data_IF_323517779465
#
_entry.id   IF_323517779465
#
_cell.length_a   1.000
_cell.length_b   1.000
_cell.length_c   1.000
_cell.angle_alpha   90.00
_cell.angle_beta   90.00
_cell.angle_gamma   90.00
#
_symmetry.space_group_name_H-M   'P 1'
#
loop_
_entity.id
_entity.type
_entity.pdbx_description
1 polymer ?
#
# COMPACT_ATOMS: atom_id res chain seq x y z
N UNK A 1 29.63 -0.78 -9.12
CA UNK A 1 30.71 -1.29 -7.78
C UNK A 1 29.36 -1.29 -6.15
N UNK A 2 28.61 -1.02 -6.48
CA UNK A 2 27.61 -0.46 -5.43
C UNK A 2 26.86 -1.75 -5.00
N UNK A 3 26.38 -2.31 -6.16
CA UNK A 3 25.41 -3.83 -6.32
C UNK A 3 26.49 -4.95 -5.04
N UNK A 4 27.60 -4.98 -4.94
CA UNK A 4 28.23 -6.15 -4.18
C UNK A 4 27.75 -5.81 -3.09
N UNK A 5 27.76 -5.06 -2.66
CA UNK A 5 27.55 -4.28 -1.10
C UNK A 5 26.24 -4.77 -0.40
N UNK A 6 25.50 -5.31 -1.18
CA UNK A 6 23.95 -5.26 -0.84
C UNK A 6 23.18 -6.83 -1.01
N UNK A 7 24.53 -7.63 -1.49
CA UNK A 7 24.53 -9.21 -1.45
C UNK A 7 24.38 -9.87 -2.53
N UNK A 8 24.25 -11.38 -2.64
CA UNK A 8 24.07 -11.81 -4.08
C UNK A 8 22.97 -11.87 -4.00
N UNK A 9 23.43 -12.20 -6.08
CA UNK A 9 21.32 -12.22 -6.46
C UNK A 9 21.64 -13.73 -6.93
N UNK A 10 19.99 -13.84 -6.81
CA UNK A 10 19.42 -15.29 -7.10
C UNK A 10 18.37 -15.61 -7.95
N UNK A 11 17.76 -16.36 -8.63
CA UNK A 11 16.83 -16.50 -8.99
C UNK A 11 15.75 -16.58 -8.49
N UNK A 12 14.34 -16.14 -8.00
CA UNK A 12 13.79 -15.66 -7.37
C UNK A 12 12.23 -16.45 -7.68
N UNK A 13 11.10 -16.57 -6.91
CA UNK A 13 9.90 -17.08 -7.00
C UNK A 13 8.70 -16.52 -7.38
N UNK A 14 8.72 -17.15 -8.75
CA UNK A 14 7.80 -16.12 -9.51
C UNK A 14 6.55 -16.23 -8.90
N UNK A 15 5.82 -17.20 -7.98
CA UNK A 15 4.87 -17.16 -7.52
C UNK A 15 4.17 -16.17 -6.68
N UNK A 16 5.19 -15.56 -5.79
CA UNK A 16 5.01 -14.63 -4.59
C UNK A 16 5.45 -13.13 -5.14
N UNK A 17 4.45 -12.75 -5.80
CA UNK A 17 4.39 -11.21 -6.27
C UNK A 17 4.71 -9.94 -5.00
N UNK A 18 5.41 -9.32 -5.46
CA UNK A 18 5.91 -8.27 -4.44
C UNK A 18 7.18 -8.30 -4.19
N UNK A 19 7.35 -7.66 -3.21
CA UNK A 19 8.76 -8.09 -2.19
C UNK A 19 8.67 -8.33 -0.77
N UNK A 20 8.92 -9.30 -1.29
CA UNK A 20 8.78 -10.39 -0.07
C UNK A 20 10.08 -11.23 1.10
N UNK A 21 9.93 -10.77 1.74
CA UNK A 21 11.00 -11.23 2.80
C UNK A 21 11.00 -13.08 2.97
N UNK A 22 11.86 -13.18 2.44
CA UNK A 22 12.47 -15.02 2.28
C UNK A 22 13.31 -15.51 2.94
N UNK A 23 13.57 -16.82 3.92
CA UNK A 23 15.06 -17.13 4.33
C UNK A 23 16.34 -17.33 3.24
N UNK A 24 17.03 -16.80 3.75
CA UNK A 24 18.34 -15.62 3.33
C UNK A 24 18.16 -14.17 2.74
N UNK A 25 17.12 -13.90 2.52
CA UNK A 25 16.90 -12.35 2.03
C UNK A 25 15.73 -12.21 1.36
N UNK A 26 15.49 -11.77 0.49
CA UNK A 26 14.20 -10.72 -0.42
C UNK A 26 14.02 -11.28 -1.52
N UNK A 27 12.80 -11.95 -1.97
CA UNK A 27 12.07 -11.73 -3.29
C UNK A 27 11.57 -10.56 -3.64
N UNK A 28 11.73 -10.26 -4.90
CA UNK A 28 11.63 -9.37 -5.67
C UNK A 28 10.53 -10.00 -7.25
N UNK A 29 9.21 -10.03 -7.66
CA UNK A 29 8.64 -10.55 -8.29
C UNK A 29 7.56 -9.75 -8.86
N UNK A 30 7.37 -8.96 -10.05
CA UNK A 30 6.79 -8.21 -11.09
C UNK A 30 6.30 -8.60 -12.10
N UNK A 31 5.54 -8.54 -12.81
CA UNK A 31 4.84 -8.63 -14.16
C UNK A 31 5.51 -7.51 -15.41
N UNK A 32 5.89 -8.17 -16.20
CA UNK A 32 6.36 -7.54 -17.60
C UNK A 32 6.22 -8.37 -18.80
N UNK A 33 7.06 -7.97 -19.84
CA UNK A 33 6.84 -8.83 -21.23
C UNK A 33 8.10 -9.73 -21.00
N UNK A 34 8.01 -10.76 -21.71
CA UNK A 34 9.47 -11.65 -21.41
C UNK A 34 10.67 -10.83 -22.37
N UNK A 35 10.44 -9.55 -23.06
CA UNK A 35 11.26 -9.35 -24.08
C UNK A 35 11.91 -7.99 -23.54
N UNK A 36 11.05 -7.87 -22.34
CA UNK A 36 11.49 -6.04 -21.23
C UNK A 36 13.05 -6.33 -20.47
N UNK A 37 13.75 -5.19 -20.47
CA UNK A 37 14.79 -4.97 -19.44
C UNK A 37 13.96 -4.53 -18.15
N UNK A 38 14.51 -5.24 -17.47
CA UNK A 38 13.76 -5.29 -15.82
C UNK A 38 14.48 -4.95 -14.99
N UNK A 39 14.40 -3.91 -13.87
CA UNK A 39 15.63 -3.62 -13.01
C UNK A 39 14.82 -3.38 -11.77
N UNK A 40 15.05 -3.98 -10.56
CA UNK A 40 15.02 -3.31 -9.07
C UNK A 40 16.18 -1.87 -8.87
N UNK A 41 14.99 -1.19 -8.41
CA UNK A 41 15.57 0.39 -7.84
C UNK A 41 15.62 -0.01 -6.77
N UNK A 42 16.58 0.51 -5.89
CA UNK A 42 16.52 0.42 -4.05
C UNK A 42 17.09 2.09 -4.02
N UNK A 43 16.11 2.88 -2.84
CA UNK A 43 16.47 3.79 -2.90
C UNK A 43 17.02 3.87 -0.98
N UNK A 44 17.65 4.85 -0.90
CA UNK A 44 18.06 5.12 0.70
C UNK A 44 17.23 5.79 1.19
N UNK A 45 16.02 5.41 2.58
CA UNK A 45 15.23 6.35 2.84
C UNK A 45 15.47 7.60 3.45
N UNK A 46 16.78 7.81 3.68
CA UNK A 46 17.09 9.15 3.87
C UNK A 46 18.59 8.81 3.22
N UNK A 47 18.48 10.11 2.43
CA UNK A 47 19.40 10.57 1.37
C UNK A 47 19.05 11.29 -0.28
N UNK A 48 19.77 11.95 -0.65
CA UNK A 48 19.31 12.56 -1.98
C UNK A 48 20.22 11.60 -3.08
N UNK A 49 20.50 10.63 -2.74
CA UNK A 49 21.82 9.33 -3.49
C UNK A 49 20.83 8.71 -4.35
N UNK A 50 21.20 8.60 -6.12
CA UNK A 50 20.95 7.62 -7.21
C UNK A 50 20.77 6.58 -6.35
N UNK A 51 19.59 5.92 -6.92
CA UNK A 51 19.10 4.44 -6.35
C UNK A 51 20.44 3.62 -6.57
N UNK A 52 20.38 2.60 -6.14
CA UNK A 52 21.73 1.35 -6.43
C UNK A 52 20.13 0.78 -7.10
N UNK A 53 20.44 0.37 -8.71
CA UNK A 53 19.72 -0.59 -9.88
C UNK A 53 20.82 -2.11 -10.01
N UNK A 54 19.98 -2.67 -9.96
CA UNK A 54 19.68 -4.29 -10.52
C UNK A 54 19.30 -4.47 -10.62
N UNK A 55 19.62 -4.95 -11.91
CA UNK A 55 19.51 -5.27 -13.05
C UNK A 55 19.17 -6.90 -13.35
N UNK A 56 17.69 -7.65 -13.59
CA UNK A 56 17.52 -8.66 -13.57
C UNK A 56 18.18 -9.77 -14.85
N UNK A 57 18.57 -11.04 -14.51
CA UNK A 57 19.31 -11.37 -15.59
C UNK A 57 18.11 -11.89 -16.44
N UNK A 58 17.99 -12.14 -17.47
CA UNK A 58 17.52 -12.16 -19.02
C UNK A 58 16.44 -13.72 -19.08
N UNK A 59 17.20 -14.65 -18.19
CA UNK A 59 16.58 -16.07 -17.82
C UNK A 59 15.94 -16.29 -16.16
N UNK A 60 15.70 -14.58 -15.86
CA UNK A 60 15.17 -14.63 -14.38
C UNK A 60 13.94 -14.35 -14.04
N UNK A 61 13.03 -15.39 -15.59
CA UNK A 61 11.24 -14.99 -15.54
C UNK A 61 10.94 -16.71 -15.80
N UNK A 62 9.80 -16.24 -15.61
CA UNK A 62 9.01 -17.43 -16.12
C UNK A 62 7.62 -17.04 -16.72
N UNK A 63 7.27 -17.49 -18.04
CA UNK A 63 6.10 -16.34 -18.48
C UNK A 63 6.64 -14.73 -18.29
N UNK A 64 5.69 -14.38 -17.94
CA UNK A 64 5.42 -12.63 -18.25
C UNK A 64 6.03 -12.56 -16.64
N UNK A 65 6.18 -13.35 -15.59
CA UNK A 65 6.63 -13.04 -14.17
C UNK A 65 8.26 -13.31 -14.31
N UNK A 66 9.05 -11.86 -13.89
CA UNK A 66 10.33 -11.36 -13.21
C UNK A 66 10.45 -11.88 -12.34
N UNK A 67 11.38 -12.84 -11.43
CA UNK A 67 11.69 -12.57 -10.20
C UNK A 67 13.32 -12.65 -10.22
N UNK A 68 13.58 -12.14 -8.73
CA UNK A 68 14.83 -12.16 -8.25
C UNK A 68 15.05 -12.27 -7.09
N UNK A 69 15.94 -12.97 -6.47
CA UNK A 69 16.22 -12.57 -4.69
C UNK A 69 17.20 -12.29 -4.84
N UNK A 70 17.26 -11.46 -3.62
CA UNK A 70 18.67 -10.68 -3.12
C UNK A 70 18.78 -11.27 -1.84
N UNK A 71 19.93 -11.84 -2.08
CA UNK A 71 20.31 -12.38 -0.78
C UNK A 71 20.84 -11.26 0.15
N UNK A 72 19.92 -10.44 1.16
CA UNK A 72 20.57 -9.84 1.89
C UNK A 72 19.72 -9.88 3.67
N UNK A 73 20.73 -9.30 4.33
CA UNK A 73 20.50 -9.28 5.60
C UNK A 73 18.79 -8.79 6.07
N UNK A 74 19.55 -7.65 5.75
CA UNK A 74 18.21 -6.58 5.60
C UNK A 74 18.31 -5.81 4.61
N UNK A 75 16.96 -5.29 4.21
CA UNK A 75 16.58 -3.66 4.04
C UNK A 75 15.54 -2.62 4.12
N UNK A 76 16.01 -2.97 5.47
CA UNK A 76 14.96 -1.74 6.15
C UNK A 76 15.23 -0.54 5.77
N UNK A 77 16.63 0.30 5.77
CA UNK A 77 16.98 1.18 5.58
C UNK A 77 16.44 1.63 3.97
N UNK A 78 15.98 0.98 2.82
CA UNK A 78 15.43 0.86 1.97
C UNK A 78 13.83 1.03 1.22
N UNK A 79 13.80 1.82 0.43
CA UNK A 79 12.78 1.86 0.00
C UNK A 79 13.05 1.12 -2.26
N UNK A 80 11.36 0.99 -2.46
CA UNK A 80 12.44 0.24 -3.77
C UNK A 80 11.40 0.96 -4.95
N UNK A 81 11.82 0.87 -6.02
CA UNK A 81 10.44 0.87 -7.29
C UNK A 81 11.26 -0.04 -8.59
N UNK A 82 10.26 -0.85 -9.60
CA UNK A 82 10.93 -1.21 -10.47
C UNK A 82 11.13 -0.18 -11.71
N UNK A 83 12.54 -0.72 -12.58
CA UNK A 83 12.06 0.17 -13.87
C UNK A 83 11.89 -0.82 -15.04
N UNK A 84 10.94 -0.65 -16.04
CA UNK A 84 10.64 -1.74 -16.97
C UNK A 84 10.79 -0.89 -17.85
N UNK A 85 11.78 -1.23 -19.15
CA UNK A 85 11.86 -0.45 -20.32
C UNK A 85 12.30 0.92 -20.52
N UNK A 86 12.75 1.46 -19.55
CA UNK A 86 13.51 2.41 -18.85
C UNK A 86 12.57 3.56 -18.20
N UNK A 87 11.20 3.05 -17.74
CA UNK A 87 10.53 4.15 -17.29
C UNK A 87 10.54 3.14 -15.96
N UNK A 88 10.07 4.21 -14.92
CA UNK A 88 9.85 4.12 -13.67
C UNK A 88 8.59 3.82 -13.24
N UNK A 89 8.35 2.64 -12.62
CA UNK A 89 6.89 1.89 -11.66
C UNK A 89 6.95 1.41 -10.56
N UNK A 90 5.74 1.62 -10.02
CA UNK A 90 5.64 0.90 -8.28
C UNK A 90 4.92 -0.19 -9.13
N UNK A 91 5.45 -0.98 -7.49
CA UNK A 91 4.70 -2.37 -7.82
C UNK A 91 3.30 -2.31 -7.32
N UNK A 92 2.39 -3.10 -8.25
CA UNK A 92 1.28 -3.80 -7.78
C UNK A 92 0.71 -4.01 -6.48
N UNK A 93 1.86 -4.91 -6.04
CA UNK A 93 1.62 -5.12 -5.06
C UNK A 93 2.32 -4.90 -3.47
N UNK A 94 2.72 -3.84 -4.05
CA UNK A 94 3.64 -3.02 -2.80
C UNK A 94 2.54 -3.05 -1.48
N UNK A 95 3.12 -3.30 -0.07
CA UNK A 95 2.44 -3.47 1.04
C UNK A 95 2.23 -1.51 1.78
N UNK A 96 2.72 -0.99 1.02
CA UNK A 96 2.64 0.61 1.63
C UNK A 96 3.59 1.59 0.42
N UNK A 97 3.42 2.48 0.67
CA UNK A 97 3.62 3.83 -0.64
C UNK A 97 4.14 4.63 0.44
N UNK A 98 5.08 5.56 -0.45
CA UNK A 98 5.84 6.69 1.08
C UNK A 98 5.70 7.94 -0.45
N UNK A 99 5.54 8.97 0.01
CA UNK A 99 5.21 10.08 -1.47
C UNK A 99 3.68 10.69 -1.58
N UNK A 100 2.83 9.77 -0.87
CA UNK A 100 1.41 9.75 -1.67
C UNK A 100 0.64 10.52 0.60
N UNK A 101 1.39 10.98 1.51
CA UNK A 101 0.94 11.19 2.79
C UNK A 101 -0.06 12.22 2.71
N UNK A 102 0.09 13.36 1.48
CA UNK A 102 -0.97 14.50 1.06
C UNK A 102 -2.12 14.14 0.40
N UNK A 103 -3.58 14.29 1.04
CA UNK A 103 -4.37 14.03 0.30
C UNK A 103 -4.94 14.80 -0.83
N UNK A 104 -5.20 14.75 -2.02
CA UNK A 104 -5.75 15.20 -2.95
C UNK A 104 -4.28 16.59 -3.36
N UNK A 105 -2.82 16.22 -3.12
CA UNK A 105 -2.37 17.12 -3.51
C UNK A 105 -1.78 16.01 -5.00
N UNK A 106 -1.47 17.17 -6.11
CA UNK A 106 -0.66 16.42 -6.94
C UNK A 106 0.39 16.01 -6.87
N UNK A 107 0.69 15.15 -7.53
CA UNK A 107 2.54 14.11 -7.39
C UNK A 107 3.17 13.64 -8.75
N UNK A 108 4.62 13.52 -8.83
CA UNK A 108 4.79 12.68 -9.69
C UNK A 108 5.83 11.57 -9.48
N UNK A 109 5.05 10.65 -9.55
CA UNK A 109 4.80 9.07 -9.53
C UNK A 109 6.72 8.30 -9.54
N UNK A 110 6.75 9.04 -10.48
CA UNK A 110 8.37 8.63 -10.55
C UNK A 110 9.30 8.70 -9.90
N UNK A 111 9.26 10.15 -9.76
CA UNK A 111 10.15 11.35 -8.65
C UNK A 111 9.89 11.00 -6.93
N UNK A 112 8.47 11.25 -7.22
CA UNK A 112 8.15 11.07 -5.30
C UNK A 112 7.45 9.89 -4.78
N UNK A 113 7.08 8.98 -5.58
CA UNK A 113 6.63 7.73 -5.20
C UNK A 113 7.29 6.36 -4.66
N UNK A 114 7.61 5.81 -4.22
CA UNK A 114 8.46 4.67 -3.34
C UNK A 114 7.55 4.04 -2.71
N UNK A 115 8.13 2.34 -3.34
CA UNK A 115 7.46 1.49 -2.75
C UNK A 115 7.89 1.21 -1.28
N UNK A 116 7.21 0.55 -0.57
CA UNK A 116 7.82 -0.02 1.02
C UNK A 116 7.41 -1.45 1.20
N UNK A 117 9.09 -1.74 2.39
CA UNK A 117 8.68 -2.98 2.73
C UNK A 117 7.84 -3.28 3.62
N UNK A 118 6.93 -4.27 4.13
CA UNK A 118 6.34 -4.72 4.99
C UNK A 118 7.29 -5.05 6.12
N UNK A 119 6.64 -3.91 7.14
CA UNK A 119 7.79 -4.12 8.47
C UNK A 119 7.01 -5.58 8.99
N UNK A 120 8.57 -6.00 9.39
CA UNK A 120 9.00 -7.10 10.28
C UNK A 120 8.35 -7.38 11.29
N UNK A 121 8.33 -5.75 12.05
CA UNK A 121 8.33 -5.81 13.94
C UNK A 121 6.78 -6.11 13.90
N UNK A 122 6.05 -6.04 13.21
CA UNK A 122 4.45 -6.24 13.13
C UNK A 122 3.76 -8.23 13.91
N UNK A 123 4.56 -8.02 15.00
CA UNK A 123 4.36 -9.91 15.93
C UNK A 123 2.99 -9.19 16.46
N UNK A 124 2.03 -10.17 16.94
CA UNK A 124 0.58 -9.92 17.19
C UNK A 124 -0.28 -10.52 16.91
N UNK A 125 -0.71 -11.03 15.45
CA UNK A 125 -1.60 -11.53 15.15
C UNK A 125 -1.66 -13.14 14.77
N UNK A 126 -1.05 -13.36 15.55
CA UNK A 126 -0.66 -14.90 15.41
C UNK A 126 -2.26 -15.64 16.10
N UNK A 127 -2.21 -14.28 17.07
CA UNK A 127 -3.34 -15.33 18.00
C UNK A 127 -4.50 -14.07 17.89
N UNK A 128 -5.21 -13.40 17.15
CA UNK A 128 -6.26 -12.55 17.19
C UNK A 128 -7.10 -13.53 15.60
N UNK A 129 -8.49 -13.82 16.70
CA UNK A 129 -9.76 -13.92 16.68
C UNK A 129 -10.31 -12.65 16.14
N UNK A 130 -10.90 -12.88 14.98
CA UNK A 130 -12.19 -12.00 14.55
C UNK A 130 -13.50 -12.49 14.96
N UNK A 131 -14.23 -11.49 15.14
CA UNK A 131 -15.27 -11.55 16.49
C UNK A 131 -16.41 -12.31 15.59
N UNK A 132 -17.09 -13.70 15.95
CA UNK A 132 -18.36 -13.89 15.49
C UNK A 132 -19.34 -13.19 15.54
N UNK A 133 -19.91 -12.67 14.53
CA UNK A 133 -21.14 -11.76 14.52
C UNK A 133 -22.02 -12.84 13.33
N UNK A 134 -23.03 -13.33 14.26
CA UNK A 134 -23.82 -13.84 13.56
C UNK A 134 -24.82 -13.17 12.61
N UNK A 135 -24.72 -13.26 11.14
CA UNK A 135 -25.17 -12.70 9.80
C UNK A 135 -27.00 -11.63 10.37
N UNK A 136 -27.48 -12.51 11.18
CA UNK A 136 -29.16 -11.85 11.64
C UNK A 136 -29.13 -10.71 12.56
N UNK A 137 -27.62 -10.66 13.20
CA UNK A 137 -27.27 -9.69 14.57
C UNK A 137 -26.49 -8.74 13.64
N UNK A 138 -26.40 -8.90 12.60
CA UNK A 138 -25.14 -7.63 12.16
C UNK A 138 -26.13 -6.46 12.18
N UNK A 139 -24.87 -5.50 12.87
CA UNK A 139 -25.50 -3.52 12.24
C UNK A 139 -24.32 -3.24 11.86
N UNK A 140 -24.33 -3.16 10.35
CA UNK A 140 -23.17 -2.84 9.31
C UNK A 140 -23.37 -1.20 9.17
N UNK A 141 -22.18 -0.23 9.80
CA UNK A 141 -21.92 0.89 9.21
C UNK A 141 -21.17 1.40 8.75
N UNK A 142 -21.37 1.53 7.08
CA UNK A 142 -20.24 1.72 6.23
C UNK A 142 -20.06 3.02 6.27
N UNK A 143 -18.37 3.59 6.05
CA UNK A 143 -17.85 5.13 6.42
C UNK A 143 -16.91 4.72 5.44
N UNK A 144 -16.29 6.56 5.32
CA UNK A 144 -14.95 7.07 4.47
C UNK A 144 -14.20 7.35 5.87
N UNK A 145 -12.59 6.65 5.86
CA UNK A 145 -11.87 7.41 6.53
C UNK A 145 -11.52 8.56 6.95
N UNK A 146 -11.48 9.25 5.75
CA UNK A 146 -11.12 10.77 6.00
C UNK A 146 -12.36 11.36 6.48
N UNK A 147 -13.53 11.24 5.41
CA UNK A 147 -14.55 12.09 6.15
C UNK A 147 -15.18 11.95 7.10
N UNK A 148 -15.12 10.37 7.38
CA UNK A 148 -16.00 10.28 8.80
C UNK A 148 -15.27 11.18 10.33
N UNK A 149 -14.32 11.73 10.07
CA UNK A 149 -13.41 12.51 11.82
C UNK A 149 -12.86 13.36 11.12
N UNK A 150 -12.73 13.96 9.54
CA UNK A 150 -11.97 15.02 9.36
C UNK A 150 -12.90 16.54 10.22
N UNK A 151 -13.87 16.49 10.02
CA UNK A 151 -14.79 17.39 10.64
C UNK A 151 -15.00 17.33 12.30
N UNK A 152 -14.83 16.27 12.74
CA UNK A 152 -15.26 16.55 14.12
C UNK A 152 -14.24 17.43 15.03
N UNK A 153 -15.22 18.02 15.54
CA UNK A 153 -14.70 19.08 16.63
C UNK A 153 -13.86 18.94 17.50
N UNK A 154 -13.84 18.47 18.68
CA UNK A 154 -12.97 18.22 20.15
C UNK A 154 -13.45 16.46 20.35
N UNK A 155 -13.84 15.84 19.46
CA UNK A 155 -13.82 14.54 19.68
C UNK A 155 -12.78 13.10 19.24
N UNK A 156 -12.16 13.97 18.89
CA UNK A 156 -11.02 13.17 18.06
C UNK A 156 -9.69 14.08 17.48
N UNK A 157 -8.74 13.50 18.19
CA UNK A 157 -7.17 13.71 17.84
C UNK A 157 -6.61 13.99 16.88
N UNK A 158 -6.65 12.29 16.14
CA UNK A 158 -6.37 12.12 15.08
C UNK A 158 -7.03 12.70 13.62
N UNK A 159 -7.40 13.51 13.01
CA UNK A 159 -8.57 13.77 12.21
C UNK A 159 -8.27 13.29 10.90
N UNK A 160 -9.61 12.60 10.29
CA UNK A 160 -9.21 11.86 8.88
C UNK A 160 -8.39 10.89 8.66
N UNK A 161 -8.12 9.96 9.80
CA UNK A 161 -6.77 9.20 9.50
C UNK A 161 -7.60 7.86 10.59
N UNK A 162 -7.41 6.90 10.37
CA UNK A 162 -6.95 5.41 11.02
C UNK A 162 -7.14 5.71 11.96
N UNK A 163 -6.14 6.33 12.60
CA UNK A 163 -6.01 6.35 14.27
C UNK A 163 -7.20 7.48 14.82
N UNK A 164 -7.98 8.10 13.98
CA UNK A 164 -8.98 8.29 14.63
C UNK A 164 -10.51 7.88 14.53
N UNK A 165 -10.66 7.15 13.75
CA UNK A 165 -11.67 5.95 13.75
C UNK A 165 -11.25 5.43 15.01
N UNK A 166 -10.18 4.52 15.43
CA UNK A 166 -9.77 3.65 16.76
C UNK A 166 -11.14 5.39 18.24
N UNK A 167 -10.61 6.40 17.80
CA UNK A 167 -11.49 7.21 18.72
C UNK A 167 -12.90 6.98 19.08
N UNK A 168 -13.37 6.59 17.50
CA UNK A 168 -14.94 6.22 17.44
C UNK A 168 -15.15 5.24 17.39
N UNK A 169 -15.20 3.86 17.91
CA UNK A 169 -15.02 2.71 19.13
C UNK A 169 -15.92 3.01 19.72
N UNK A 170 -15.99 3.52 20.63
CA UNK A 170 -16.79 3.47 22.20
C UNK A 170 -18.41 4.27 21.21
N UNK A 171 -18.00 5.08 20.48
CA UNK A 171 -19.61 5.57 20.11
C UNK A 171 -19.97 4.55 19.44
N UNK A 172 -19.57 3.98 18.45
CA UNK A 172 -20.14 2.88 17.51
C UNK A 172 -20.55 1.65 18.60
N UNK A 173 -20.19 1.29 19.81
CA UNK A 173 -20.50 0.37 20.55
C UNK A 173 -21.60 1.11 21.20
N UNK A 174 -22.25 2.26 21.57
CA UNK A 174 -23.36 2.80 22.34
C UNK A 174 -24.49 2.97 21.48
N UNK A 175 -24.14 2.60 20.03
CA UNK A 175 -24.97 2.92 18.82
C UNK A 175 -25.61 1.65 18.60
N UNK A 176 -24.88 0.90 19.40
CA UNK A 176 -24.78 -0.65 18.99
C UNK A 176 -24.63 -1.49 17.71
N UNK A 177 -23.69 -0.92 16.96
CA UNK A 177 -22.76 -0.99 16.15
C UNK A 177 -21.94 -1.90 15.95
N UNK A 178 -21.91 -3.30 15.58
CA UNK A 178 -21.24 -4.40 15.16
C UNK A 178 -20.16 -5.01 14.59
N UNK A 179 -20.96 -4.05 13.34
CA UNK A 179 -19.48 -4.13 11.72
C UNK A 179 -19.35 -2.40 11.61
N UNK A 180 -18.49 -2.81 10.63
CA UNK A 180 -17.92 -2.07 10.49
C UNK A 180 -17.33 -2.31 8.48
N UNK A 181 -18.07 -1.48 7.76
CA UNK A 181 -17.10 -1.32 6.24
C UNK A 181 -16.63 -0.26 6.19
N UNK A 182 -15.35 -0.24 5.63
CA UNK A 182 -14.30 1.15 5.32
C UNK A 182 -14.90 1.08 3.22
N UNK A 183 -15.37 2.26 3.21
CA UNK A 183 -14.77 2.79 1.61
C UNK A 183 -13.46 2.62 1.85
N UNK A 184 -12.98 2.54 0.40
CA UNK A 184 -11.35 2.45 -0.43
C UNK A 184 -10.78 2.85 0.75
N UNK A 185 -10.13 2.00 1.35
CA UNK A 185 -9.16 2.28 2.09
C UNK A 185 -7.45 1.82 1.89
N UNK A 186 -7.40 1.30 0.57
CA UNK A 186 -6.23 1.23 -0.09
C UNK A 186 -5.42 2.32 -0.83
N UNK A 187 -4.35 2.67 -1.48
CA UNK A 187 -4.31 3.75 -1.85
C UNK A 187 -4.19 4.03 -3.34
N UNK A 188 -5.23 4.72 -3.68
CA UNK A 188 -5.89 5.14 -4.85
C UNK A 188 -4.93 6.42 -5.50
N UNK A 189 -5.09 6.92 -6.87
CA UNK A 189 -4.97 8.04 -7.04
C UNK A 189 -6.17 8.88 -6.74
N UNK A 190 -5.89 10.24 -5.34
CA UNK A 190 -7.11 11.05 -5.62
C UNK A 190 -7.24 12.30 -6.94
N UNK A 191 -5.98 12.63 -7.10
CA UNK A 191 -5.82 13.52 -8.82
C UNK A 191 -5.48 12.86 -9.58
N UNK A 192 -6.02 13.01 -11.28
CA UNK A 192 -5.67 12.16 -12.20
C UNK A 192 -4.40 12.88 -12.56
N UNK A 193 -3.65 11.81 -12.74
CA UNK A 193 -2.22 11.89 -13.80
C UNK A 193 -2.84 12.49 -14.61
N UNK A 194 -3.38 13.32 -15.60
CA UNK A 194 -3.27 13.16 -17.73
C UNK A 194 -1.72 13.84 -18.03
N UNK A 195 -1.25 12.62 -18.25
CA UNK A 195 -0.41 12.80 -19.12
C UNK A 195 -0.89 13.12 -20.60
N UNK A 196 -0.84 14.58 -20.98
CA UNK A 196 -0.98 15.13 -22.36
C UNK A 196 -1.02 13.37 -23.64
N UNK A 197 -2.15 13.07 -24.12
CA UNK A 197 -1.87 12.50 -25.14
C UNK A 197 -1.24 13.12 -26.76
N UNK A 198 -0.15 13.09 -26.60
CA UNK A 198 0.03 13.75 -28.08
C UNK A 198 -0.71 13.24 -28.95
N UNK A 199 -1.34 14.67 -30.32
CA UNK A 199 -1.94 14.68 -30.77
C UNK A 199 -4.07 14.71 -30.53
N UNK A 200 -4.55 15.11 -29.38
CA UNK A 200 -5.59 15.56 -29.45
C UNK A 200 -5.50 17.40 -29.21
N UNK A 201 -5.16 17.82 -30.45
CA UNK A 201 -5.16 19.42 -30.33
C UNK A 201 -6.77 19.62 -30.22
N UNK A 202 -8.00 18.90 -30.60
CA UNK A 202 -9.22 19.16 -30.29
C UNK A 202 -10.51 19.20 -29.54
N UNK A 203 -9.77 18.78 -28.34
CA UNK A 203 -10.94 18.96 -26.81
C UNK A 203 -10.32 19.58 -26.02
N UNK A 204 -10.35 21.05 -26.30
CA UNK A 204 -10.26 22.22 -24.85
C UNK A 204 -11.36 21.75 -23.98
N UNK A 205 -11.02 20.34 -23.36
CA UNK A 205 -12.00 19.58 -21.89
C UNK A 205 -11.39 20.74 -20.80
N UNK A 206 -11.95 21.82 -20.51
CA UNK A 206 -11.98 23.17 -19.42
C UNK A 206 -11.48 21.63 -18.40
N UNK A 207 -9.91 21.60 -17.97
CA UNK A 207 -9.52 21.20 -16.74
C UNK A 207 -10.45 21.38 -15.66
N UNK A 208 -11.24 21.01 -15.08
CA UNK A 208 -12.06 21.41 -14.00
C UNK A 208 -10.94 20.97 -12.91
N UNK A 209 -9.69 22.18 -12.55
CA UNK A 209 -8.98 22.31 -11.81
C UNK A 209 -9.38 21.99 -10.38
N UNK A 210 -8.86 20.71 -9.57
CA UNK A 210 -9.42 20.52 -8.19
C UNK A 210 -10.59 19.67 -7.67
N UNK A 211 -10.88 18.68 -8.81
CA UNK A 211 -11.86 17.63 -8.95
C UNK A 211 -10.62 16.52 -8.23
N UNK A 212 -11.42 16.20 -7.09
CA UNK A 212 -10.73 15.22 -6.53
C UNK A 212 -11.34 13.68 -6.30
N UNK A 213 -10.68 12.70 -6.87
CA UNK A 213 -11.45 11.75 -6.49
C UNK A 213 -11.38 11.69 -4.95
N UNK A 214 -12.55 12.05 -4.10
CA UNK A 214 -12.65 11.46 -3.01
C UNK A 214 -12.93 10.46 -2.57
N UNK A 215 -14.06 9.80 -3.28
CA UNK A 215 -14.91 8.57 -2.77
C UNK A 215 -13.73 7.14 -2.81
N UNK A 216 -12.52 7.55 -3.80
CA UNK A 216 -11.63 6.13 -4.14
C UNK A 216 -12.00 5.20 -4.88
N UNK A 217 -13.45 4.75 -5.32
CA UNK A 217 -13.55 3.52 -5.84
C UNK A 217 -12.62 4.08 -7.69
N UNK A 218 -12.00 3.40 -7.78
CA UNK A 218 -10.85 3.50 -8.88
C UNK A 218 -9.54 2.51 -8.69
N UNK A 219 -9.28 1.98 -10.01
CA UNK A 219 -7.77 1.26 -9.84
C UNK A 219 -6.76 1.90 -9.05
N UNK A 220 -6.07 1.00 -7.97
CA UNK A 220 -4.78 1.49 -7.10
C UNK A 220 -4.32 0.33 -6.73
N UNK A 221 -3.30 0.72 -5.52
CA UNK A 221 -2.70 -0.24 -4.78
C UNK A 221 -3.07 -0.99 -3.84
N UNK A 222 -3.80 -2.40 -4.22
CA UNK A 222 -5.19 -2.90 -3.33
C UNK A 222 -4.08 -3.65 -1.61
N UNK A 223 -3.35 -3.82 -2.38
CA UNK A 223 -2.35 -4.26 -0.81
C UNK A 223 -1.58 -2.75 -0.36
N UNK A 224 -1.38 -2.16 -0.31
CA UNK A 224 -1.07 -0.74 0.34
C UNK A 224 -2.51 0.61 0.78
N UNK A 225 -2.29 -0.06 2.42
CA UNK A 225 -3.34 1.14 2.98
C UNK A 225 -2.39 2.46 2.51
N UNK A 226 -4.05 3.57 2.20
CA UNK A 226 -4.26 4.79 1.94
C UNK A 226 -3.02 5.65 2.94
N UNK A 227 -1.99 6.08 2.16
CA UNK A 227 -1.11 6.79 2.98
C UNK A 227 -1.58 8.31 3.22
N UNK A 228 -2.45 9.11 3.05
CA UNK A 228 -3.33 10.23 3.39
C UNK A 228 -3.69 10.09 4.38
N UNK A 229 -4.75 8.80 5.03
CA UNK A 229 -5.20 8.34 5.87
C UNK A 229 -4.49 7.86 6.67
N UNK A 230 -3.09 8.22 7.31
CA UNK A 230 -1.86 8.26 8.64
C UNK A 230 -2.25 9.50 8.75
N UNK A 231 -1.62 9.28 10.28
CA UNK A 231 -0.96 10.53 11.21
C UNK A 231 0.35 10.03 11.22
N UNK A 232 0.99 8.78 11.60
CA UNK A 232 2.38 8.53 12.03
C UNK A 232 3.29 8.11 10.95
N UNK A 233 2.87 8.47 9.28
CA UNK A 233 3.90 8.23 8.61
C UNK A 233 3.80 6.58 8.71
N UNK A 234 3.92 5.79 9.16
CA UNK A 234 3.28 4.35 9.28
C UNK A 234 1.73 3.45 8.33
N UNK A 235 1.06 3.94 7.39
CA UNK A 235 0.09 3.64 6.92
C UNK A 235 -0.07 2.27 7.80
N UNK A 236 0.57 1.42 7.12
CA UNK A 236 0.14 0.16 7.65
C UNK A 236 -0.08 -0.40 9.08
N UNK A 237 1.27 -0.18 9.69
CA UNK A 237 0.53 -0.21 10.91
C UNK A 237 -0.49 0.58 11.81
N UNK A 238 -0.86 1.89 11.29
CA UNK A 238 -2.20 2.33 11.91
C UNK A 238 -3.20 1.91 11.35
N UNK A 239 -3.08 1.24 10.26
CA UNK A 239 -4.15 0.10 9.68
C UNK A 239 -4.44 -0.79 10.53
N UNK A 240 -3.43 -1.81 10.53
CA UNK A 240 -3.14 -2.74 11.24
C UNK A 240 -3.94 -2.29 13.29
N UNK A 241 -3.73 -1.01 14.01
CA UNK A 241 -3.97 -1.14 14.69
C UNK A 241 -5.70 -0.81 14.99
N UNK A 242 -5.65 -0.30 14.12
CA UNK A 242 -7.62 0.07 13.98
C UNK A 242 -8.28 -1.58 13.40
N UNK A 243 -7.67 -2.37 13.14
CA UNK A 243 -8.32 -3.67 12.89
C UNK A 243 -8.18 -4.21 14.20
N UNK A 244 -7.02 -4.36 14.71
CA UNK A 244 -6.98 -5.02 16.45
C UNK A 244 -8.18 -4.41 16.96
N UNK A 245 -7.55 -3.21 17.61
CA UNK A 245 -8.70 -2.16 18.38
C UNK A 245 -10.61 -2.12 18.04
N UNK A 246 -10.74 -2.93 16.60
CA UNK A 246 -12.19 -3.27 16.50
C UNK A 246 -12.17 -4.50 16.68
N UNK A 247 -11.38 -5.66 16.56
CA UNK A 247 -11.37 -7.06 16.66
C UNK A 247 -11.46 -7.14 18.60
N UNK A 248 -11.03 -6.26 18.99
CA UNK A 248 -10.49 -6.48 20.37
C UNK A 248 -11.52 -6.03 21.43
N UNK A 249 -12.38 -5.19 20.72
CA UNK A 249 -13.53 -4.62 21.42
C UNK A 249 -15.33 -5.45 20.30
N UNK A 250 -14.59 -6.50 19.91
CA UNK A 250 -16.16 -7.61 19.51
C UNK A 250 -16.70 -6.43 17.75
N UNK A 251 -15.91 -5.90 17.59
CA UNK A 251 -16.43 -5.07 16.20
C UNK A 251 -16.06 -5.62 15.13
N UNK A 252 -16.52 -6.29 14.35
CA UNK A 252 -15.93 -7.22 12.88
C UNK A 252 -15.66 -5.88 11.73
N UNK A 253 -14.34 -6.02 11.62
CA UNK A 253 -13.87 -5.08 10.47
C UNK A 253 -14.20 -5.35 9.03
N UNK A 254 -15.34 -5.25 8.52
CA UNK A 254 -15.50 -5.99 6.91
C UNK A 254 -14.76 -4.70 6.40
N UNK A 255 -13.82 -5.17 4.92
CA UNK A 255 -13.11 -4.32 4.05
C UNK A 255 -14.03 -4.86 2.64
N UNK A 256 -14.20 -4.19 1.77
CA UNK A 256 -14.16 -4.71 0.48
C UNK A 256 -13.00 -4.98 -0.50
N UNK A 257 -11.67 -4.39 0.40
CA UNK A 257 -10.90 -4.90 0.00
C UNK A 257 -9.73 -6.06 1.06
N UNK A 258 -10.12 -7.22 0.87
CA UNK A 258 -9.95 -7.80 2.77
C UNK A 258 -8.19 -8.14 2.46
N UNK A 259 -7.37 -7.05 2.39
CA UNK A 259 -5.60 -6.96 1.79
C UNK A 259 -5.23 -8.20 3.02
N UNK A 260 -5.58 -8.15 3.86
CA UNK A 260 -5.05 -8.97 5.33
C UNK A 260 -5.85 -10.28 5.57
N UNK A 261 -5.73 -11.05 4.15
CA UNK A 261 -6.44 -12.68 4.90
C UNK A 261 -5.23 -13.09 5.20
N UNK A 262 -4.48 -14.08 6.42
CA UNK A 262 -4.00 -14.89 7.07
C UNK A 262 -3.12 -15.63 5.86
N UNK A 263 -2.23 -15.26 5.77
CA UNK A 263 -1.51 -16.50 5.07
C UNK A 263 -2.13 -17.99 5.78
N UNK A 264 -2.94 -18.62 5.67
CA UNK A 264 -3.16 -20.14 6.31
C UNK A 264 -1.70 -21.28 5.37
N UNK A 265 -1.08 -20.91 6.97
CA UNK A 265 0.18 -22.15 7.06
C UNK A 265 -0.57 -23.24 6.38
N UNK A 266 -0.04 -23.41 4.99
CA UNK A 266 -0.85 -24.92 4.71
C UNK A 266 0.25 -26.21 5.55
#
# INVERSE_FOLDING_TARGET
MASRRLGRVEKGQPLILGANKMEGGYNFAVEASEDSEVSLLLYKKRGAAAPVEIVFPKDFHTGRVWALKLCSASLKEFEYNYKIDGEIVQDPYAYGLHGREHFGVPYDPEKEVRCRFLNENVSGWENETAPAVEYENMILYKLHVRGYTKLARKMVSHKGTFLGLTEMIPYWKELGINAIELMPAYEFCEVPISKPKEGSEHIKTRRKENIVNYWGYASGFYFSPKSAYCSTREPEQEFRYLIRELQQRTVLPVSWNSIFRRKQTA
#
